data_IF_489114466998
#
_entry.id   IF_489114466998
#
_cell.length_a   1.000
_cell.length_b   1.000
_cell.length_c   1.000
_cell.angle_alpha   90.00
_cell.angle_beta   90.00
_cell.angle_gamma   90.00
#
_symmetry.space_group_name_H-M   'P 1'
#
loop_
_entity.id
_entity.type
_entity.pdbx_description
1 polymer ?
#
# COMPACT_ATOMS: atom_id res chain seq x y z
N UNK A 1 10.30 4.84 -9.66
CA UNK A 1 11.31 3.95 -9.91
C UNK A 1 11.19 2.91 -9.21
N UNK A 2 10.18 1.85 -9.69
CA UNK A 2 10.08 0.45 -9.55
C UNK A 2 11.29 -0.56 -10.20
N UNK A 3 12.25 -0.66 -9.67
CA UNK A 3 13.51 -1.41 -9.91
C UNK A 3 13.03 -2.78 -10.40
N UNK A 4 13.40 -3.42 -12.24
CA UNK A 4 12.95 -4.65 -12.43
C UNK A 4 13.53 -5.45 -11.51
N UNK A 5 13.44 -6.12 -10.64
CA UNK A 5 13.73 -7.27 -9.73
C UNK A 5 13.39 -8.56 -10.11
N UNK A 6 14.29 -9.38 -10.55
CA UNK A 6 13.70 -11.09 -10.50
C UNK A 6 13.33 -11.25 -9.19
N UNK A 7 12.06 -11.69 -9.03
CA UNK A 7 11.21 -11.95 -8.07
C UNK A 7 12.06 -11.79 -6.38
N UNK A 8 12.48 -10.53 -5.71
CA UNK A 8 12.38 -10.73 -4.55
C UNK A 8 10.90 -10.99 -3.65
N UNK A 9 11.78 -11.91 -2.43
CA UNK A 9 10.84 -12.89 -1.79
C UNK A 9 9.37 -11.64 -1.44
N UNK A 10 8.17 -11.54 -1.41
CA UNK A 10 7.07 -10.78 -1.64
C UNK A 10 6.99 -9.62 -0.58
N UNK A 11 7.77 -10.53 0.64
CA UNK A 11 7.64 -9.49 2.20
C UNK A 11 8.09 -7.90 2.11
N UNK A 12 9.63 -8.10 1.07
CA UNK A 12 10.49 -7.06 0.64
C UNK A 12 9.67 -6.21 -0.04
N UNK A 13 8.64 -6.14 -0.94
CA UNK A 13 7.76 -5.87 -1.79
C UNK A 13 6.90 -5.43 -0.77
N UNK A 14 6.45 -5.70 0.55
CA UNK A 14 5.11 -5.42 1.21
C UNK A 14 5.83 -4.16 2.25
N UNK A 15 7.17 -4.58 2.95
CA UNK A 15 7.69 -3.54 3.55
C UNK A 15 7.98 -2.61 3.24
N UNK A 16 8.97 -2.50 1.59
CA UNK A 16 9.13 -1.27 1.09
C UNK A 16 7.58 -0.33 0.73
N UNK A 17 6.45 -0.68 0.48
CA UNK A 17 5.30 -0.09 0.33
C UNK A 17 4.75 0.63 1.28
N UNK A 18 4.40 -0.36 2.58
CA UNK A 18 4.06 0.34 4.11
C UNK A 18 5.22 1.43 4.27
N UNK A 19 6.03 1.26 4.01
CA UNK A 19 6.84 2.72 4.16
C UNK A 19 6.86 3.81 2.70
N UNK A 20 6.59 3.44 1.94
CA UNK A 20 6.22 4.68 0.89
C UNK A 20 5.09 4.82 0.97
N UNK A 21 3.75 4.19 1.95
CA UNK A 21 2.68 4.74 1.55
C UNK A 21 2.68 5.69 3.36
N UNK A 22 3.46 5.53 4.08
CA UNK A 22 3.63 6.10 5.30
C UNK A 22 4.11 7.52 4.95
N UNK A 23 5.17 7.16 4.49
CA UNK A 23 6.42 8.89 3.47
C UNK A 23 5.20 10.12 2.53
N UNK A 24 4.32 8.68 1.99
CA UNK A 24 3.46 9.65 0.90
C UNK A 24 2.17 10.07 1.98
N UNK A 25 1.79 9.55 2.99
CA UNK A 25 0.92 10.49 3.72
C UNK A 25 1.31 11.47 5.08
N UNK A 26 2.48 10.95 5.47
CA UNK A 26 3.22 12.29 5.73
C UNK A 26 3.58 13.44 5.08
N UNK A 27 3.51 13.66 4.18
CA UNK A 27 3.63 14.76 3.22
C UNK A 27 2.41 15.60 2.62
N UNK A 28 1.08 14.78 2.80
CA UNK A 28 -0.16 15.05 2.38
C UNK A 28 -1.24 15.97 3.20
N UNK A 29 -0.48 15.44 4.81
CA UNK A 29 -0.90 16.61 6.21
C UNK A 29 0.10 16.65 7.02
N UNK A 30 0.71 17.79 7.23
CA UNK A 30 1.62 17.78 8.28
C UNK A 30 1.09 17.80 10.05
N UNK A 31 0.23 17.95 10.45
CA UNK A 31 -0.57 17.83 11.07
C UNK A 31 -1.43 17.03 11.78
N UNK A 32 -1.29 15.50 11.05
CA UNK A 32 -2.49 14.77 11.26
C UNK A 32 -1.88 14.01 12.56
N UNK A 33 -2.28 14.68 13.62
CA UNK A 33 -1.71 13.53 14.84
C UNK A 33 -2.20 12.38 15.10
N UNK A 34 -3.34 12.11 14.43
CA UNK A 34 -4.49 10.77 14.71
C UNK A 34 -3.77 9.38 13.87
N UNK A 35 -2.50 9.65 12.33
CA UNK A 35 -1.45 8.53 12.40
C UNK A 35 -0.77 8.26 12.89
N UNK A 36 0.01 9.24 14.22
CA UNK A 36 1.24 8.90 15.20
C UNK A 36 0.96 7.63 15.93
N UNK A 37 -0.09 7.07 16.38
CA UNK A 37 -0.08 6.07 16.92
C UNK A 37 -0.10 4.24 16.71
N UNK A 38 0.04 4.64 15.20
CA UNK A 38 0.56 3.29 14.60
C UNK A 38 1.96 2.86 14.92
N UNK A 39 2.77 3.68 15.04
CA UNK A 39 4.11 3.34 14.38
C UNK A 39 5.04 2.67 15.21
N UNK A 40 4.78 2.15 16.79
CA UNK A 40 5.80 1.85 17.53
C UNK A 40 5.61 -0.09 17.11
N UNK A 41 4.26 -0.95 17.10
CA UNK A 41 4.32 -1.88 16.76
C UNK A 41 4.41 -2.56 15.33
N UNK A 42 4.60 -1.84 14.08
CA UNK A 42 4.53 -1.84 12.77
C UNK A 42 6.18 -2.06 12.84
N UNK A 43 6.99 -1.46 13.34
CA UNK A 43 8.32 -2.45 13.34
C UNK A 43 9.03 -3.03 13.99
N UNK A 44 8.08 -3.68 14.66
CA UNK A 44 8.26 -4.51 15.87
C UNK A 44 7.98 -5.38 15.22
N UNK A 45 6.96 -5.43 14.10
CA UNK A 45 6.41 -7.01 13.79
C UNK A 45 6.67 -7.14 12.16
N UNK A 46 7.47 -6.38 11.58
CA UNK A 46 8.78 -6.05 10.45
C UNK A 46 9.68 -6.75 11.03
N UNK A 47 10.35 -6.42 11.92
CA UNK A 47 11.37 -7.00 12.26
C UNK A 47 11.37 -8.63 12.27
N UNK A 48 10.16 -9.08 13.25
CA UNK A 48 10.02 -10.42 13.48
C UNK A 48 9.58 -11.36 12.06
N UNK A 49 8.84 -10.42 11.33
CA UNK A 49 8.43 -11.26 9.88
C UNK A 49 9.81 -11.64 9.07
N UNK A 50 11.18 -10.26 8.97
CA UNK A 50 12.29 -10.14 8.42
C UNK A 50 12.96 -11.63 8.96
N UNK A 51 12.53 -11.94 10.46
CA UNK A 51 13.56 -12.73 10.84
C UNK A 51 13.16 -14.32 10.86
N UNK A 52 11.84 -14.19 11.02
CA UNK A 52 11.52 -15.60 10.78
C UNK A 52 12.14 -16.01 9.01
N UNK A 53 12.13 -15.14 7.72
CA UNK A 53 12.49 -15.77 6.75
C UNK A 53 14.17 -15.46 6.69
N UNK A 54 14.70 -15.15 7.62
CA UNK A 54 16.31 -15.57 7.32
C UNK A 54 16.34 -16.86 7.99
N UNK A 55 15.40 -17.15 8.70
CA UNK A 55 16.14 -18.84 9.35
C UNK A 55 14.90 -20.08 8.34
N UNK A 56 14.61 -19.80 7.26
CA UNK A 56 14.25 -20.45 5.78
C UNK A 56 12.90 -20.54 6.01
N UNK A 57 12.10 -20.16 7.23
CA UNK A 57 10.54 -20.04 7.25
C UNK A 57 10.38 -19.22 6.57
N UNK A 58 8.92 -19.24 5.25
CA UNK A 58 8.44 -18.91 4.64
C UNK A 58 6.86 -18.68 4.60
N UNK A 59 6.22 -19.64 5.03
CA UNK A 59 4.82 -19.41 5.50
C UNK A 59 4.75 -20.24 6.73
N UNK A 60 4.15 -18.93 7.79
CA UNK A 60 3.74 -19.15 8.90
C UNK A 60 2.51 -18.10 9.28
N UNK A 61 1.75 -18.55 10.11
CA UNK A 61 0.26 -18.20 10.31
C UNK A 61 0.31 -16.04 10.43
N UNK A 62 1.37 -15.72 11.41
CA UNK A 62 1.72 -14.22 11.52
C UNK A 62 1.48 -13.56 9.87
N UNK A 63 2.33 -14.28 9.02
CA UNK A 63 2.62 -13.22 7.46
C UNK A 63 1.46 -13.53 7.14
N UNK A 64 0.31 -14.44 7.09
CA UNK A 64 -1.26 -14.73 6.26
C UNK A 64 -1.87 -13.27 7.02
N UNK A 65 -1.68 -13.23 8.33
CA UNK A 65 -2.47 -12.36 9.02
C UNK A 65 -2.05 -10.44 8.74
N UNK A 66 -0.73 -10.87 8.57
CA UNK A 66 0.05 -9.65 7.76
C UNK A 66 -0.48 -9.06 6.59
N UNK A 67 -0.51 -9.96 5.38
CA UNK A 67 -1.21 -9.99 4.52
C UNK A 67 -2.61 -9.41 4.37
N UNK A 68 -3.49 -10.20 5.02
CA UNK A 68 -5.02 -9.45 5.30
C UNK A 68 -4.92 -8.26 5.58
N UNK A 69 -4.06 -7.97 6.89
CA UNK A 69 -4.10 -6.34 7.60
C UNK A 69 -3.17 -5.63 6.42
N UNK A 70 -2.63 -5.88 5.39
CA UNK A 70 -2.57 -5.25 4.11
C UNK A 70 -3.47 -4.86 3.49
N UNK A 71 -4.16 -5.78 2.78
CA UNK A 71 -5.11 -5.60 1.87
C UNK A 71 -6.39 -4.91 2.42
N UNK A 72 -6.58 -4.82 3.92
CA UNK A 72 -7.60 -4.39 4.26
C UNK A 72 -7.08 -2.80 4.17
N UNK A 73 -5.85 -2.66 4.52
CA UNK A 73 -5.57 -1.24 4.65
C UNK A 73 -5.61 -0.70 3.30
N UNK A 74 -5.23 -1.32 1.92
CA UNK A 74 -4.94 -0.80 0.94
C UNK A 74 -6.70 -0.71 0.16
N UNK A 75 -7.41 -0.80 0.83
CA UNK A 75 -8.76 -1.38 0.05
C UNK A 75 -9.55 0.33 0.94
N UNK A 76 -9.14 0.55 2.09
CA UNK A 76 -9.37 1.56 2.53
C UNK A 76 -8.82 3.23 1.76
N UNK A 77 -7.30 2.86 1.83
CA UNK A 77 -6.93 3.86 1.23
C UNK A 77 -7.13 4.30 -0.57
N UNK A 78 -7.21 3.34 -1.34
CA UNK A 78 -8.24 3.36 -2.36
C UNK A 78 -9.56 3.93 -2.25
N UNK A 79 -10.09 4.09 -1.42
CA UNK A 79 -11.29 4.28 -1.06
C UNK A 79 -10.90 5.95 -1.12
N UNK A 80 -10.37 6.30 -0.51
CA UNK A 80 -9.65 7.36 0.67
C UNK A 80 -9.05 8.31 -0.63
N UNK A 81 -8.36 7.90 -1.99
CA UNK A 81 -7.65 7.91 -3.08
C UNK A 81 -8.74 8.25 -3.78
N UNK A 82 -9.68 7.76 -4.37
CA UNK A 82 -11.02 8.17 -5.35
C UNK A 82 -11.80 8.81 -4.62
N UNK A 83 -12.22 9.20 -3.16
CA UNK A 83 -12.76 10.29 -2.09
C UNK A 83 -11.71 11.99 -2.70
N UNK A 84 -10.49 11.79 -2.52
CA UNK A 84 -9.75 12.79 -2.91
C UNK A 84 -9.72 13.01 -4.48
N UNK A 85 -9.70 11.97 -5.47
CA UNK A 85 -9.84 12.35 -6.93
C UNK A 85 -11.05 13.16 -7.34
N UNK A 86 -12.45 13.08 -6.65
CA UNK A 86 -13.44 13.47 -6.53
C UNK A 86 -13.55 14.49 -6.43
N UNK A 87 -13.22 15.08 -4.96
CA UNK A 87 -12.89 16.43 -4.13
C UNK A 87 -12.00 17.21 -5.62
N UNK A 88 -10.75 17.27 -5.71
CA UNK A 88 -9.90 17.53 -6.39
C UNK A 88 -10.48 18.01 -7.83
N UNK A 89 -11.50 17.05 -8.19
CA UNK A 89 -12.18 17.32 -9.54
C UNK A 89 -13.65 18.27 -9.19
N UNK A 90 -13.84 18.66 -8.13
CA UNK A 90 -15.00 19.33 -7.49
C UNK A 90 -14.57 20.89 -7.40
N UNK A 91 -13.17 20.82 -7.05
CA UNK A 91 -12.49 21.87 -6.39
C UNK A 91 -13.08 21.94 -4.45
N UNK A 92 -13.11 20.69 -4.57
CA UNK A 92 -13.67 20.84 -2.63
C UNK A 92 -12.46 21.11 -1.42
N UNK A 93 -11.15 20.73 -2.47
CA UNK A 93 -9.84 20.04 -1.28
C UNK A 93 -9.06 21.35 -1.71
N UNK A 94 -8.23 22.02 -0.72
CA UNK A 94 -7.47 22.51 -1.06
C UNK A 94 -5.47 21.89 -0.66
N UNK A 95 -5.28 21.97 -1.89
CA UNK A 95 -3.74 20.70 -2.08
C UNK A 95 -3.25 20.84 -2.95
N UNK A 96 -1.92 20.58 -2.40
CA UNK A 96 -1.00 20.01 -3.74
C UNK A 96 -1.01 18.69 -4.41
N UNK A 97 -1.88 17.81 -4.27
CA UNK A 97 -2.42 16.94 -4.88
C UNK A 97 -3.15 17.31 -5.94
N UNK A 98 -2.51 16.69 -6.93
CA UNK A 98 -3.52 16.60 -8.50
C UNK A 98 -4.16 15.43 -8.39
N UNK A 99 -5.37 15.45 -9.38
CA UNK A 99 -6.01 14.44 -9.82
C UNK A 99 -5.00 12.85 -10.27
N UNK A 100 -4.34 14.16 -11.09
CA UNK A 100 -3.16 13.04 -11.74
C UNK A 100 -2.37 11.82 -10.82
N UNK A 101 -1.98 12.41 -9.33
CA UNK A 101 -1.44 12.20 -8.46
C UNK A 101 -1.84 10.82 -7.85
N UNK A 102 -3.09 10.98 -7.67
CA UNK A 102 -3.89 10.33 -6.63
C UNK A 102 -4.37 8.71 -7.79
N UNK A 103 -4.30 9.03 -9.16
CA UNK A 103 -4.84 8.35 -10.13
C UNK A 103 -3.49 7.33 -9.95
N UNK A 104 -2.35 8.00 -10.03
CA UNK A 104 -0.69 7.42 -10.37
C UNK A 104 -0.64 6.47 -8.62
N UNK A 105 -1.39 6.88 -7.57
CA UNK A 105 -1.18 6.37 -6.28
C UNK A 105 -2.36 5.22 -6.18
N UNK A 106 -3.67 5.31 -6.80
CA UNK A 106 -4.09 4.10 -7.13
C UNK A 106 -3.82 2.83 -7.60
N UNK A 107 -3.19 3.42 -8.81
CA UNK A 107 -2.13 2.45 -9.80
C UNK A 107 -1.77 1.85 -8.80
N UNK A 108 -0.62 1.89 -8.73
CA UNK A 108 0.58 1.60 -7.64
C UNK A 108 -0.13 0.73 -6.72
N UNK A 109 -1.33 1.49 -5.82
CA UNK A 109 -2.22 0.22 -4.87
C UNK A 109 -2.44 -0.86 -5.56
N UNK A 110 -3.24 -0.97 -6.56
CA UNK A 110 -4.00 -1.33 -7.63
C UNK A 110 -2.87 -2.53 -8.38
N UNK A 111 -2.02 -2.44 -8.58
CA UNK A 111 -1.04 -3.06 -9.22
C UNK A 111 -0.41 -4.56 -7.97
N UNK A 112 0.03 -3.34 -6.62
CA UNK A 112 0.51 -4.25 -5.71
C UNK A 112 -0.42 -5.37 -4.96
N UNK A 113 -2.11 -5.00 -4.99
CA UNK A 113 -2.95 -5.84 -4.56
C UNK A 113 -3.10 -7.16 -5.36
N UNK A 114 -2.47 -6.67 -6.75
CA UNK A 114 -2.88 -8.46 -7.91
C UNK A 114 -1.55 -8.96 -7.41
N UNK A 115 -0.55 -8.35 -7.48
CA UNK A 115 0.40 -9.43 -7.03
C UNK A 115 0.82 -9.71 -5.35
N UNK A 116 0.23 -9.19 -4.92
CA UNK A 116 -0.13 -10.08 -3.64
C UNK A 116 -1.04 -11.02 -3.38
N UNK A 117 -2.55 -10.69 -4.42
CA UNK A 117 -3.12 -12.24 -4.97
C UNK A 117 -2.91 -13.39 -5.83
N UNK A 118 -1.61 -13.03 -6.83
CA UNK A 118 -0.70 -13.76 -7.17
C UNK A 118 -0.37 -14.75 -6.65
N UNK A 119 0.55 -14.80 -5.66
CA UNK A 119 1.43 -15.20 -4.66
C UNK A 119 1.12 -15.32 -3.54
N UNK A 120 -0.11 -15.11 -3.14
CA UNK A 120 -0.43 -15.77 -1.79
C UNK A 120 -2.05 -16.19 -2.01
N UNK A 121 -2.89 -16.94 -1.04
CA UNK A 121 -3.53 -17.35 -1.22
C UNK A 121 -4.93 -16.72 -0.26
N UNK A 122 -4.06 -16.19 0.22
CA UNK A 122 -5.45 -15.15 1.61
C UNK A 122 -5.43 -13.69 1.08
N UNK A 123 -5.10 -13.40 -0.40
CA UNK A 123 -6.22 -12.35 -1.08
C UNK A 123 -6.12 -12.58 -2.15
N UNK A 124 -7.65 -12.24 -2.36
CA UNK A 124 -8.41 -12.00 -3.77
C UNK A 124 -7.77 -11.38 -4.33
N UNK A 125 -8.11 -11.01 -5.79
CA UNK A 125 -7.63 -10.35 -6.87
C UNK A 125 -8.12 -9.10 -6.68
N UNK A 126 -7.95 -8.01 -6.45
CA UNK A 126 -8.42 -6.71 -6.66
C UNK A 126 -9.39 -6.44 -8.27
N UNK A 127 -10.91 -6.17 -7.83
CA UNK A 127 -11.36 -5.72 -8.75
C UNK A 127 -10.98 -3.97 -9.19
N UNK A 128 -9.99 -4.10 -10.24
CA UNK A 128 -9.26 -2.59 -10.58
C UNK A 128 -8.07 -3.34 -11.67
N UNK A 129 -7.78 -1.97 -12.59
CA UNK A 129 -6.90 -2.19 -13.70
C UNK A 129 -5.65 -1.52 -13.73
N UNK A 130 -4.85 -1.90 -13.43
CA UNK A 130 -3.68 -0.63 -13.08
C UNK A 130 -3.02 -0.06 -14.43
N UNK A 131 -3.52 -0.37 -15.51
CA UNK A 131 -3.27 -0.23 -17.12
C UNK A 131 -4.37 0.34 -17.63
N UNK A 132 -5.54 1.34 -17.08
CA UNK A 132 -6.57 1.77 -17.41
C UNK A 132 -6.22 3.05 -17.84
N UNK A 133 -6.49 3.68 -18.99
CA UNK A 133 -6.09 5.08 -19.19
C UNK A 133 -6.40 6.13 -18.61
N UNK A 134 -5.33 7.17 -18.31
CA UNK A 134 -5.19 8.40 -17.58
C UNK A 134 -6.12 9.23 -17.42
N UNK A 135 -7.40 9.16 -16.61
CA UNK A 135 -8.05 10.38 -17.09
C UNK A 135 -7.32 12.14 -17.06
N UNK A 136 -7.53 12.70 -18.16
CA UNK A 136 -7.27 13.68 -18.62
C UNK A 136 -8.06 15.23 -18.11
#
# INVERSE_FOLDING_TARGET
>A
MFIHLEKPPLIFITISYAHYLKLVLVRIHPFSLVLIHINRDEEQVKNTLEQYLRTNVYDFPALHRFHRGIQLEMVIFQCFLRELEEMELNKEVLGVLTPLMANHMAREECYYLQKLAETTYEVKPPACDPTKPRTE
#
